data_IF_783639651255
#
_entry.id   IF_783639651255
#
_cell.length_a   1.000
_cell.length_b   1.000
_cell.length_c   1.000
_cell.angle_alpha   90.00
_cell.angle_beta   90.00
_cell.angle_gamma   90.00
#
_symmetry.space_group_name_H-M   'P 1'
#
loop_
_entity.id
_entity.type
_entity.pdbx_description
1 polymer ?
#
# COMPACT_ATOMS: atom_id res chain seq x y z
N UNK A 1 -33.24 -11.85 -34.47
CA UNK A 1 -31.39 -11.58 -34.57
C UNK A 1 -31.20 -12.26 -33.09
N UNK A 2 -30.56 -13.18 -33.01
CA UNK A 2 -30.28 -14.16 -32.43
C UNK A 2 -29.16 -14.27 -31.09
N UNK A 3 -29.99 -14.23 -30.16
CA UNK A 3 -29.21 -14.39 -28.49
C UNK A 3 -27.51 -14.96 -29.00
N UNK A 4 -26.87 -15.21 -30.17
CA UNK A 4 -26.27 -16.40 -29.91
C UNK A 4 -24.69 -15.82 -30.28
N UNK A 5 -24.73 -14.37 -31.03
CA UNK A 5 -23.69 -13.43 -31.37
C UNK A 5 -23.14 -12.36 -30.43
N UNK A 6 -24.25 -12.04 -29.43
CA UNK A 6 -24.11 -11.38 -28.56
C UNK A 6 -22.71 -11.76 -27.55
N UNK A 7 -22.84 -12.50 -27.12
CA UNK A 7 -21.87 -13.47 -26.23
C UNK A 7 -20.15 -13.77 -27.11
N UNK A 8 -20.15 -13.69 -28.30
CA UNK A 8 -18.49 -13.71 -28.87
C UNK A 8 -18.02 -12.79 -28.35
N UNK A 9 -18.77 -11.31 -29.08
CA UNK A 9 -18.41 -10.02 -29.08
C UNK A 9 -17.88 -9.71 -27.31
N UNK A 10 -18.48 -10.67 -26.57
CA UNK A 10 -18.20 -10.00 -25.01
C UNK A 10 -16.96 -11.44 -24.79
N UNK A 11 -16.58 -11.70 -25.39
CA UNK A 11 -15.25 -12.33 -24.84
C UNK A 11 -14.41 -12.45 -25.53
N UNK A 12 -14.47 -11.46 -27.33
CA UNK A 12 -13.06 -10.92 -27.63
C UNK A 12 -12.96 -9.46 -26.92
N UNK A 13 -13.36 -9.22 -26.29
CA UNK A 13 -12.89 -7.87 -25.38
C UNK A 13 -12.21 -7.88 -24.09
N UNK A 14 -12.63 -9.17 -23.39
CA UNK A 14 -11.76 -9.43 -22.31
C UNK A 14 -10.62 -9.58 -22.44
N UNK A 15 -9.94 -10.50 -23.92
CA UNK A 15 -8.34 -10.90 -23.96
C UNK A 15 -7.45 -9.98 -24.07
N UNK A 16 -8.05 -8.31 -24.41
CA UNK A 16 -6.94 -7.60 -24.94
C UNK A 16 -6.90 -6.76 -23.15
N UNK A 17 -7.82 -6.38 -22.09
CA UNK A 17 -7.01 -6.34 -20.75
C UNK A 17 -5.98 -6.95 -19.99
N UNK A 18 -6.07 -8.05 -20.09
CA UNK A 18 -4.91 -8.92 -19.17
C UNK A 18 -3.75 -8.63 -19.70
N UNK A 19 -3.37 -8.21 -20.16
CA UNK A 19 -2.11 -8.01 -20.41
C UNK A 19 -0.88 -6.78 -19.57
N UNK A 20 -1.93 -6.07 -18.83
CA UNK A 20 -1.27 -4.67 -18.10
C UNK A 20 -1.46 -4.78 -16.27
N UNK A 21 -1.35 -5.83 -16.46
CA UNK A 21 -2.04 -6.40 -14.33
C UNK A 21 -0.91 -6.60 -13.36
N UNK A 22 0.15 -6.77 -14.45
CA UNK A 22 1.73 -7.30 -14.19
C UNK A 22 2.69 -6.34 -13.65
N UNK A 23 2.56 -4.78 -13.07
CA UNK A 23 3.92 -4.29 -12.57
C UNK A 23 2.96 -3.68 -11.18
N UNK A 24 2.10 -3.83 -10.80
CA UNK A 24 1.65 -2.91 -9.92
C UNK A 24 1.98 -3.32 -8.54
N UNK A 25 2.72 -4.34 -8.49
CA UNK A 25 3.07 -4.93 -7.19
C UNK A 25 4.46 -4.95 -6.96
N UNK A 26 5.10 -4.89 -8.29
CA UNK A 26 6.90 -4.47 -8.05
C UNK A 26 6.80 -3.14 -8.52
N UNK A 27 6.26 -2.35 -9.19
CA UNK A 27 6.23 -1.38 -10.14
C UNK A 27 5.98 0.19 -8.80
N UNK A 28 4.89 -0.09 -7.85
CA UNK A 28 4.38 0.84 -7.45
C UNK A 28 5.61 1.54 -6.22
N UNK A 29 6.42 0.79 -5.59
CA UNK A 29 7.64 0.91 -5.13
C UNK A 29 8.46 2.18 -5.81
N UNK A 30 8.53 1.45 -7.20
CA UNK A 30 9.77 2.34 -8.22
C UNK A 30 8.77 3.47 -8.94
N UNK A 31 7.55 3.41 -8.91
CA UNK A 31 6.84 5.04 -9.89
C UNK A 31 6.68 5.31 -8.94
N UNK A 32 6.43 5.57 -8.04
CA UNK A 32 6.07 6.37 -6.63
C UNK A 32 7.42 6.98 -6.33
N UNK A 33 8.43 6.60 -6.38
CA UNK A 33 9.56 7.10 -6.10
C UNK A 33 9.77 8.10 -7.34
N UNK A 34 9.11 7.75 -8.48
CA UNK A 34 9.34 8.67 -9.86
C UNK A 34 8.76 10.13 -9.84
N UNK A 35 7.22 9.81 -9.10
CA UNK A 35 6.72 11.72 -9.26
C UNK A 35 6.96 12.00 -7.81
N UNK A 36 8.38 11.80 -7.49
CA UNK A 36 8.64 13.29 -6.20
C UNK A 36 9.42 14.15 -6.52
N UNK A 37 9.78 14.49 -8.17
CA UNK A 37 10.32 15.13 -8.08
C UNK A 37 10.12 16.38 -8.90
N UNK A 38 9.30 17.17 -7.80
CA UNK A 38 8.29 18.35 -8.20
C UNK A 38 7.85 19.19 -7.16
N UNK A 39 8.42 19.30 -5.92
CA UNK A 39 8.58 20.61 -5.06
C UNK A 39 9.46 20.11 -3.89
N UNK A 40 10.54 20.79 -4.45
CA UNK A 40 11.87 21.21 -3.28
C UNK A 40 11.41 22.45 -2.92
N UNK A 41 10.76 22.19 -1.60
CA UNK A 41 10.91 22.35 -0.22
C UNK A 41 12.00 21.19 0.24
N UNK A 42 12.87 21.28 1.15
CA UNK A 42 13.85 20.44 1.60
C UNK A 42 13.05 19.39 2.26
N UNK A 43 12.76 18.22 1.96
CA UNK A 43 12.17 17.35 2.85
C UNK A 43 13.30 17.04 3.95
N UNK A 44 12.27 17.16 4.88
CA UNK A 44 12.94 16.71 6.27
C UNK A 44 13.52 15.47 6.88
N UNK A 45 13.46 14.59 5.81
CA UNK A 45 13.44 13.28 5.77
C UNK A 45 14.44 13.29 4.78
N UNK A 46 15.49 11.96 5.39
CA UNK A 46 16.71 11.63 4.20
C UNK A 46 15.77 10.66 3.58
N UNK A 47 16.78 9.91 1.89
CA UNK A 47 15.78 8.80 1.52
C UNK A 47 15.82 7.84 2.20
N UNK A 48 16.09 7.20 3.16
CA UNK A 48 16.02 6.07 3.82
C UNK A 48 15.16 5.99 4.90
N UNK A 49 14.83 7.46 5.35
CA UNK A 49 13.34 7.49 6.08
C UNK A 49 12.17 7.51 5.33
N UNK A 50 12.56 8.53 3.81
CA UNK A 50 11.17 8.89 3.56
C UNK A 50 10.81 6.67 2.61
N UNK A 51 11.93 6.24 2.80
CA UNK A 51 11.39 4.80 1.97
C UNK A 51 10.56 4.09 3.18
N UNK A 52 11.27 4.36 4.07
CA UNK A 52 10.77 3.50 5.61
C UNK A 52 9.27 3.77 5.64
N UNK A 53 8.39 5.12 6.10
CA UNK A 53 7.61 5.72 5.94
C UNK A 53 6.85 5.00 4.66
N UNK A 54 7.40 4.99 3.07
CA UNK A 54 6.21 4.48 2.16
C UNK A 54 6.25 3.04 2.54
N UNK A 55 7.51 2.29 3.10
CA UNK A 55 6.87 0.89 3.13
C UNK A 55 5.96 0.95 4.39
N UNK A 56 5.92 1.79 5.27
CA UNK A 56 5.01 1.46 6.91
C UNK A 56 3.77 1.74 6.35
N UNK A 57 3.47 2.67 5.41
CA UNK A 57 1.97 2.92 5.05
C UNK A 57 1.43 1.64 3.86
N UNK A 58 2.45 1.38 3.15
CA UNK A 58 2.02 -0.03 2.48
C UNK A 58 1.72 -1.63 3.99
N UNK A 59 2.52 -1.01 4.67
CA UNK A 59 2.14 -2.23 5.35
C UNK A 59 0.98 -2.37 6.73
N UNK A 60 0.55 -1.04 7.11
CA UNK A 60 -0.68 -0.91 7.49
C UNK A 60 -1.92 -0.66 6.09
N UNK A 61 -1.88 -1.16 4.93
CA UNK A 61 -2.93 -0.64 4.09
C UNK A 61 -2.97 -2.87 3.86
N UNK A 62 -1.74 -3.68 4.28
CA UNK A 62 -1.92 -5.25 3.56
C UNK A 62 -2.45 -5.37 5.08
N UNK A 63 -2.04 -5.00 6.09
CA UNK A 63 -2.28 -5.45 7.61
C UNK A 63 -4.04 -5.15 7.60
N UNK A 64 -4.62 -3.44 7.34
CA UNK A 64 -5.67 -3.72 6.84
C UNK A 64 -6.82 -4.50 5.82
N UNK A 65 -6.05 -5.00 5.27
CA UNK A 65 -6.87 -5.67 3.70
C UNK A 65 -6.51 -6.92 4.45
N UNK A 66 -5.86 -7.60 5.28
CA UNK A 66 -6.02 -8.91 5.76
C UNK A 66 -7.06 -8.90 6.65
N UNK A 67 -7.35 -8.18 7.69
CA UNK A 67 -8.47 -8.26 8.87
C UNK A 67 -9.66 -8.06 7.93
N UNK A 68 -10.02 -7.39 7.26
CA UNK A 68 -11.14 -6.77 5.95
C UNK A 68 -11.53 -7.75 5.02
N UNK A 69 -10.50 -8.15 4.48
CA UNK A 69 -10.80 -9.03 3.47
C UNK A 69 -10.43 -10.84 3.54
N UNK A 70 -9.26 -10.58 3.95
CA UNK A 70 -8.56 -11.84 4.22
C UNK A 70 -9.21 -13.02 5.81
N UNK A 71 -10.47 -12.06 6.86
CA UNK A 71 -10.87 -12.97 7.68
C UNK A 71 -9.54 -13.05 9.15
N UNK A 72 -8.18 -13.04 8.32
CA UNK A 72 -7.14 -12.98 9.21
C UNK A 72 -7.70 -12.17 11.09
N UNK A 73 -7.34 -13.15 12.30
CA UNK A 73 -7.71 -12.30 13.25
C UNK A 73 -6.91 -11.19 13.70
N UNK A 74 -8.32 -10.31 14.09
CA UNK A 74 -7.59 -8.77 14.82
C UNK A 74 -6.70 -8.97 15.56
N UNK A 75 -6.94 -9.66 16.76
CA UNK A 75 -6.08 -9.55 17.52
C UNK A 75 -4.59 -9.94 17.39
N UNK A 76 -3.84 -8.74 17.51
CA UNK A 76 -2.47 -9.38 17.40
C UNK A 76 -1.93 -8.63 15.27
N UNK A 77 -2.55 -8.45 15.23
CA UNK A 77 -3.01 -7.77 13.30
C UNK A 77 -3.40 -6.31 13.45
N UNK A 78 -3.90 -5.88 14.00
CA UNK A 78 -4.38 -4.66 14.72
C UNK A 78 -3.26 -3.96 15.66
N UNK A 79 -2.70 -4.73 16.43
CA UNK A 79 -1.55 -4.37 17.14
C UNK A 79 -0.54 -4.04 16.16
N UNK A 80 -0.15 -4.85 15.08
CA UNK A 80 1.03 -4.58 14.44
C UNK A 80 0.35 -3.65 13.72
N UNK A 81 -0.55 -2.79 12.55
CA UNK A 81 -0.94 -2.33 12.10
C UNK A 81 -1.05 -1.01 12.66
N UNK A 82 -1.29 -0.86 14.41
CA UNK A 82 -1.09 0.43 14.62
C UNK A 82 0.49 0.36 14.83
N UNK A 83 1.27 -0.17 15.11
CA UNK A 83 3.08 -0.21 15.47
C UNK A 83 2.75 0.51 14.08
N UNK A 84 2.71 0.18 12.90
CA UNK A 84 2.62 0.69 11.59
C UNK A 84 2.74 1.95 11.26
N UNK A 85 1.05 2.21 11.72
CA UNK A 85 0.82 3.74 12.32
C UNK A 85 1.86 4.50 12.70
N UNK A 86 2.13 4.49 13.88
CA UNK A 86 2.78 4.98 14.80
C UNK A 86 4.41 5.20 13.93
N UNK A 87 5.01 4.40 13.90
CA UNK A 87 6.15 4.35 12.65
C UNK A 87 5.83 5.60 11.40
N UNK A 88 5.16 5.44 10.74
CA UNK A 88 4.62 6.32 9.52
C UNK A 88 4.67 7.65 10.28
N UNK A 89 3.61 7.58 11.63
CA UNK A 89 3.40 9.39 12.06
C UNK A 89 4.82 10.12 12.70
N UNK A 90 5.53 8.99 13.14
CA UNK A 90 6.70 9.52 13.83
C UNK A 90 7.69 9.84 13.06
N UNK A 91 8.14 9.50 11.39
CA UNK A 91 8.25 9.80 10.17
C UNK A 91 7.99 10.92 10.13
N UNK A 92 6.57 11.04 9.24
CA UNK A 92 5.49 11.72 8.62
C UNK A 92 5.41 13.22 8.85
N UNK A 93 5.92 13.25 10.86
CA UNK A 93 5.72 14.43 11.45
C UNK A 93 7.28 15.60 11.63
N UNK A 94 8.50 14.36 11.19
CA UNK A 94 9.92 14.82 11.56
C UNK A 94 10.01 16.01 10.21
N UNK A 95 9.87 17.41 11.54
CA UNK A 95 10.49 18.94 10.72
C UNK A 95 9.05 18.98 9.98
N UNK A 96 8.29 18.36 10.12
CA UNK A 96 6.99 19.24 8.82
C UNK A 96 5.89 19.88 10.23
N UNK A 97 5.30 21.20 9.22
CA UNK A 97 3.97 21.48 10.08
C UNK A 97 2.78 20.30 9.71
N UNK A 98 1.51 20.37 10.86
CA UNK A 98 0.87 19.20 11.05
C UNK A 98 -0.09 19.59 9.62
N UNK A 99 0.08 20.13 8.48
CA UNK A 99 -0.62 20.45 7.02
C UNK A 99 -0.25 19.65 5.97
N UNK A 100 0.82 19.63 6.21
CA UNK A 100 2.01 19.13 5.32
C UNK A 100 1.74 17.12 5.84
N UNK A 101 1.76 16.75 6.96
CA UNK A 101 1.72 15.60 7.88
C UNK A 101 0.13 15.00 7.35
N UNK A 102 -0.81 16.09 7.47
CA UNK A 102 -2.16 15.50 7.15
C UNK A 102 -2.67 14.50 5.58
N UNK A 103 -2.10 15.55 4.52
CA UNK A 103 -1.78 15.57 3.44
C UNK A 103 -0.76 14.27 2.95
N UNK A 104 0.19 13.91 3.73
CA UNK A 104 0.87 12.66 3.80
C UNK A 104 0.25 11.37 4.23
N UNK A 105 -0.47 11.74 4.78
CA UNK A 105 -1.34 10.57 5.87
C UNK A 105 -2.47 10.21 4.64
N UNK A 106 -3.23 11.32 4.33
CA UNK A 106 -4.45 10.68 3.46
C UNK A 106 -3.79 10.37 2.10
N UNK A 107 -2.59 10.54 1.04
CA UNK A 107 -2.25 9.92 0.34
C UNK A 107 -1.17 8.59 0.03
N UNK A 108 -0.92 8.41 1.55
CA UNK A 108 0.22 7.31 1.67
C UNK A 108 -0.69 6.51 2.38
N UNK A 109 -1.47 6.50 3.13
CA UNK A 109 -2.16 5.56 3.97
C UNK A 109 -3.53 5.24 3.67
N UNK A 110 -4.60 6.15 3.81
CA UNK A 110 -5.52 6.18 3.46
C UNK A 110 -6.00 6.11 2.29
N UNK A 111 -5.22 6.50 1.13
CA UNK A 111 -5.43 6.15 -1.04
C UNK A 111 -5.27 4.73 -0.92
N UNK A 112 -3.60 4.14 -0.20
CA UNK A 112 -3.22 3.42 -0.48
C UNK A 112 -3.68 1.97 0.17
N UNK A 113 -4.53 2.18 1.26
CA UNK A 113 -5.47 1.38 1.88
C UNK A 113 -6.82 1.18 1.11
N UNK A 114 -7.39 1.98 0.32
CA UNK A 114 -8.71 1.95 -0.82
C UNK A 114 -8.39 1.07 -1.70
N UNK A 115 -7.00 1.66 -2.37
CA UNK A 115 -6.31 0.85 -3.34
C UNK A 115 -6.39 -1.02 -2.84
N UNK A 116 -5.56 -0.96 -2.05
CA UNK A 116 -5.26 -2.66 -1.73
C UNK A 116 -6.55 -3.27 -1.45
N UNK A 117 -7.26 -2.70 -1.23
CA UNK A 117 -8.79 -3.14 -0.81
C UNK A 117 -9.19 -3.30 -1.59
N UNK A 118 -9.88 -1.86 -2.63
CA UNK A 118 -10.20 -2.14 -4.03
C UNK A 118 -9.62 -3.74 -4.92
N UNK A 119 -8.24 -3.48 -5.36
CA UNK A 119 -8.10 -4.43 -6.03
C UNK A 119 -8.15 -6.19 -5.43
N UNK A 120 -8.26 -6.28 -3.90
CA UNK A 120 -8.86 -7.61 -3.42
C UNK A 120 -10.34 -7.90 -3.75
N UNK A 121 -11.14 -7.09 -3.76
CA UNK A 121 -12.58 -6.73 -3.76
C UNK A 121 -12.71 -7.08 -5.66
N UNK A 122 -11.96 -6.82 -6.35
CA UNK A 122 -12.10 -6.83 -7.93
C UNK A 122 -11.66 -8.08 -8.23
N UNK A 123 -10.23 -8.60 -7.54
CA UNK A 123 -9.58 -9.58 -8.50
C UNK A 123 -9.00 -10.51 -7.07
N UNK A 124 -9.87 -11.33 -5.97
CA UNK A 124 -9.64 -11.80 -4.73
C UNK A 124 -8.43 -13.41 -4.94
N UNK A 125 -8.49 -13.66 -6.50
CA UNK A 125 -7.82 -15.11 -6.31
C UNK A 125 -6.06 -14.69 -6.79
N UNK A 126 -6.00 -13.37 -7.11
CA UNK A 126 -5.04 -12.79 -7.58
C UNK A 126 -4.23 -12.30 -6.54
N UNK A 127 -5.24 -11.36 -5.74
CA UNK A 127 -4.63 -10.49 -4.99
C UNK A 127 -4.61 -10.87 -3.42
N UNK A 128 -5.31 -11.78 -2.46
CA UNK A 128 -5.15 -12.45 -1.72
C UNK A 128 -4.00 -12.83 -1.15
N UNK A 129 -3.36 -13.96 -2.20
CA UNK A 129 -2.28 -14.88 -1.74
C UNK A 129 -1.09 -13.42 -1.89
N UNK A 130 -1.02 -12.55 -2.78
CA UNK A 130 -0.14 -10.97 -2.42
C UNK A 130 -0.07 -10.92 -1.31
N UNK A 131 -0.84 -9.97 -0.75
CA UNK A 131 -1.20 -9.69 0.62
C UNK A 131 -0.72 -10.27 1.66
N UNK A 132 -0.85 -11.56 1.31
CA UNK A 132 -0.13 -13.29 2.61
C UNK A 132 1.35 -12.97 2.46
N UNK A 133 1.73 -13.08 1.57
CA UNK A 133 2.99 -13.12 0.72
C UNK A 133 4.26 -11.38 1.62
N UNK A 134 2.79 -10.88 1.55
CA UNK A 134 3.63 -9.10 1.79
C UNK A 134 3.87 -8.98 3.33
N UNK A 135 3.07 -9.90 4.43
CA UNK A 135 2.90 -9.39 6.04
C UNK A 135 4.30 -10.18 6.28
N UNK A 136 4.86 -11.13 6.18
CA UNK A 136 5.87 -11.48 6.78
C UNK A 136 7.21 -10.46 6.20
N UNK A 137 6.92 -9.65 5.01
CA UNK A 137 8.04 -9.05 4.49
C UNK A 137 7.90 -7.39 5.46
N UNK A 138 6.56 -6.95 5.23
CA UNK A 138 6.29 -6.09 6.64
C UNK A 138 6.78 -6.07 7.96
N UNK A 139 7.10 -7.48 8.48
CA UNK A 139 7.64 -8.08 10.32
C UNK A 139 8.87 -7.93 9.80
N UNK A 140 9.21 -8.35 8.59
CA UNK A 140 11.07 -8.60 8.81
C UNK A 140 11.18 -7.05 8.87
N UNK A 141 10.93 -5.60 8.15
CA UNK A 141 11.18 -4.33 8.46
C UNK A 141 11.25 -3.73 9.77
N UNK A 142 10.04 -4.33 10.92
CA UNK A 142 9.35 -3.45 11.99
C UNK A 142 10.50 -3.30 12.85
N UNK A 143 11.34 -3.80 12.87
CA UNK A 143 12.32 -3.36 14.23
C UNK A 143 13.49 -2.15 14.01
N UNK A 144 13.92 -2.37 12.42
CA UNK A 144 14.37 -1.31 11.72
C UNK A 144 13.47 0.10 11.50
N UNK A 145 12.26 -0.16 10.74
CA UNK A 145 11.45 0.99 10.95
C UNK A 145 11.31 1.57 12.45
N UNK A 146 11.06 1.10 13.52
CA UNK A 146 10.64 1.31 14.65
C UNK A 146 12.27 2.38 15.40
N UNK A 147 13.41 1.43 14.95
CA UNK A 147 14.51 2.07 15.22
C UNK A 147 14.77 3.88 14.32
N UNK A 148 14.46 3.74 13.49
CA UNK A 148 14.41 4.89 12.68
C UNK A 148 13.90 6.14 12.99
N UNK A 149 12.33 5.26 13.38
CA UNK A 149 11.06 6.24 13.88
C UNK A 149 11.75 6.75 15.21
N UNK A 150 12.63 6.05 15.84
CA UNK A 150 12.95 6.59 17.40
C UNK A 150 11.60 6.06 17.92
N UNK A 151 11.04 5.26 18.07
CA UNK A 151 9.76 4.64 19.25
C UNK A 151 10.46 3.29 19.37
N UNK A 152 11.86 3.56 20.32
CA UNK A 152 12.11 1.86 20.96
C UNK A 152 11.59 2.33 22.40
#
# INVERSE_FOLDING_TARGET
MSKTMVRLFRLLTVVSAIACAAPLWSGTVQAQNQTQTQTQGKDPLNGRERQLMGIAASCVAFYQAAMAELELPIEGNEAKRQTYLDVFDALAKRGRPRKDYEASFQRDVVMRTIEVTTIIQNDPQTARPQVLANLPKCDAHLDEMKTVAGLN
#
